data_IF_880794296956
#
_entry.id   IF_880794296956
#
_cell.length_a   1.000
_cell.length_b   1.000
_cell.length_c   1.000
_cell.angle_alpha   90.00
_cell.angle_beta   90.00
_cell.angle_gamma   90.00
#
_symmetry.space_group_name_H-M   'P 1'
#
loop_
_entity.id
_entity.type
_entity.pdbx_description
1 polymer ?
#
# COMPACT_ATOMS: atom_id res chain seq x y z
N UNK A 1 -4.11 77.52 24.69
CA UNK A 1 -3.82 77.30 23.23
C UNK A 1 -3.19 75.77 22.36
N UNK A 2 -3.36 74.64 22.59
CA UNK A 2 -4.47 74.03 20.94
C UNK A 2 -3.66 74.43 20.05
N UNK A 3 -3.71 72.84 19.70
CA UNK A 3 -2.91 72.68 18.33
C UNK A 3 -2.53 71.12 18.60
N UNK A 4 -2.27 69.91 18.31
CA UNK A 4 -2.64 69.22 17.30
C UNK A 4 -1.78 68.66 16.40
N UNK A 5 -0.73 67.40 16.55
CA UNK A 5 -1.16 66.10 16.30
C UNK A 5 -1.35 66.07 14.42
N UNK A 6 -0.62 65.69 13.53
CA UNK A 6 -0.52 64.83 12.67
C UNK A 6 0.42 63.74 12.76
N UNK A 7 -0.28 62.27 13.13
CA UNK A 7 0.62 61.30 13.07
C UNK A 7 0.51 60.77 11.05
N UNK A 8 2.51 60.75 10.52
CA UNK A 8 2.07 59.94 9.45
C UNK A 8 1.89 58.75 9.02
N UNK A 9 0.44 58.57 8.88
CA UNK A 9 -0.36 57.18 8.04
C UNK A 9 0.28 56.71 7.20
N UNK A 10 2.09 56.05 7.47
CA UNK A 10 2.36 55.35 6.09
C UNK A 10 1.40 54.21 6.14
N UNK A 11 0.30 54.28 5.05
CA UNK A 11 -0.39 53.33 4.39
C UNK A 11 0.44 52.81 3.43
N UNK A 12 1.29 51.84 3.88
CA UNK A 12 2.40 50.96 3.32
C UNK A 12 1.24 50.07 2.62
N UNK A 13 0.93 49.91 1.36
CA UNK A 13 0.23 49.45 0.33
C UNK A 13 0.07 48.14 0.51
N UNK A 14 0.54 46.81 1.99
CA UNK A 14 0.22 45.55 1.21
C UNK A 14 -0.46 44.81 0.23
N UNK A 15 -0.33 45.39 -1.04
CA UNK A 15 -0.97 45.11 -2.07
C UNK A 15 0.18 44.96 -3.18
N UNK A 16 1.13 43.22 -2.17
CA UNK A 16 2.19 42.95 -3.22
C UNK A 16 1.05 41.05 -3.29
N UNK A 17 0.60 40.57 -4.12
CA UNK A 17 0.40 39.35 -4.24
C UNK A 17 0.38 38.35 -3.39
N UNK A 18 -0.67 38.06 -2.87
CA UNK A 18 -1.43 37.07 -2.79
C UNK A 18 -1.40 36.00 -4.35
N UNK A 19 -0.27 35.57 -5.15
CA UNK A 19 -0.22 34.58 -5.88
C UNK A 19 -1.62 33.68 -5.37
N UNK A 20 -3.06 34.12 -5.45
CA UNK A 20 -3.86 32.91 -4.88
C UNK A 20 -3.32 31.53 -5.63
N UNK A 21 -3.47 30.66 -4.38
CA UNK A 21 -3.22 29.22 -4.86
C UNK A 21 -4.66 28.95 -5.42
N UNK A 22 -4.56 28.92 -6.36
CA UNK A 22 -5.89 28.49 -6.93
C UNK A 22 -6.26 26.71 -6.76
N UNK A 23 -7.24 26.41 -6.10
CA UNK A 23 -7.16 25.27 -5.85
C UNK A 23 -7.03 24.79 -6.85
N UNK A 24 -6.53 23.27 -6.69
CA UNK A 24 -5.76 22.38 -7.41
C UNK A 24 -7.00 21.61 -7.97
N UNK A 25 -8.11 21.56 -7.85
CA UNK A 25 -9.32 20.76 -8.23
C UNK A 25 -9.93 21.84 -9.25
N UNK A 26 -9.82 23.59 -9.52
CA UNK A 26 -10.39 23.76 -10.44
C UNK A 26 -9.47 24.14 -11.60
N UNK A 27 -7.58 23.74 -11.78
CA UNK A 27 -6.82 23.60 -12.54
C UNK A 27 -7.05 22.25 -13.64
N UNK A 28 -7.34 22.76 -15.32
CA UNK A 28 -7.58 21.52 -16.03
C UNK A 28 -5.95 21.48 -16.36
N UNK A 29 -5.02 22.21 -16.70
CA UNK A 29 -3.77 22.11 -16.59
C UNK A 29 -3.02 20.90 -16.66
N UNK A 30 -1.88 20.18 -17.65
CA UNK A 30 -1.46 19.02 -17.20
C UNK A 30 -0.24 18.59 -15.76
N UNK A 31 -0.64 17.85 -15.13
CA UNK A 31 0.42 17.82 -13.57
C UNK A 31 1.92 17.30 -14.28
N UNK A 32 2.21 16.69 -15.22
CA UNK A 32 2.73 15.67 -15.87
C UNK A 32 3.71 16.66 -16.81
N UNK A 33 3.70 18.27 -16.45
CA UNK A 33 4.42 19.13 -17.49
C UNK A 33 5.56 19.01 -17.89
N UNK A 34 6.70 19.63 -18.68
CA UNK A 34 7.78 19.76 -18.73
C UNK A 34 8.50 20.13 -17.50
N UNK A 35 8.37 20.81 -16.87
CA UNK A 35 8.88 21.43 -15.29
C UNK A 35 9.04 20.03 -15.00
N UNK A 36 7.86 19.14 -14.49
CA UNK A 36 7.47 18.17 -13.36
C UNK A 36 8.88 16.92 -14.13
N UNK A 37 8.50 16.74 -15.66
CA UNK A 37 9.42 16.04 -16.64
C UNK A 37 10.97 15.88 -16.02
N UNK A 38 11.15 17.47 -16.21
CA UNK A 38 12.66 17.85 -15.77
C UNK A 38 13.39 17.64 -14.37
N UNK A 39 12.20 17.62 -13.71
CA UNK A 39 12.42 17.58 -12.24
C UNK A 39 12.55 16.45 -12.12
N UNK A 40 11.57 15.11 -12.60
CA UNK A 40 11.81 13.62 -12.01
C UNK A 40 13.32 12.97 -12.46
N UNK A 41 13.65 13.75 -14.08
CA UNK A 41 14.52 13.44 -14.69
C UNK A 41 15.82 13.96 -14.25
N UNK A 42 15.79 15.10 -13.82
CA UNK A 42 17.12 15.88 -12.96
C UNK A 42 17.37 14.40 -11.93
N UNK A 43 16.32 14.13 -10.65
CA UNK A 43 16.08 13.26 -9.48
C UNK A 43 17.22 11.65 -10.10
N UNK A 44 16.83 11.64 -11.12
CA UNK A 44 17.18 10.22 -12.24
C UNK A 44 18.78 10.25 -12.16
N UNK A 45 18.58 11.43 -12.72
CA UNK A 45 20.11 11.82 -13.32
C UNK A 45 20.94 11.86 -11.72
N UNK A 46 20.85 13.00 -10.69
CA UNK A 46 21.31 12.86 -9.93
C UNK A 46 22.15 11.61 -8.77
N UNK A 47 20.96 11.22 -8.12
CA UNK A 47 20.68 9.56 -8.11
C UNK A 47 21.56 8.81 -8.63
N UNK A 48 22.20 8.84 -9.89
CA UNK A 48 22.31 7.72 -11.07
C UNK A 48 21.51 6.71 -10.64
N UNK A 49 19.95 7.03 -11.28
CA UNK A 49 18.99 5.83 -10.47
C UNK A 49 19.43 4.53 -11.93
N UNK A 50 19.80 3.39 -11.65
CA UNK A 50 19.45 2.30 -12.23
C UNK A 50 18.79 2.21 -12.69
N UNK A 51 17.41 2.44 -12.16
CA UNK A 51 15.97 1.60 -12.79
C UNK A 51 15.32 3.46 -13.13
N UNK A 52 14.08 3.15 -13.47
CA UNK A 52 13.08 4.01 -13.90
C UNK A 52 11.81 4.35 -12.91
N UNK A 53 10.98 4.97 -12.83
CA UNK A 53 9.64 5.09 -12.18
C UNK A 53 8.82 5.30 -13.30
N UNK A 54 7.51 4.52 -12.90
CA UNK A 54 6.26 4.78 -13.54
C UNK A 54 5.44 5.62 -12.75
N UNK A 55 4.95 6.94 -13.19
CA UNK A 55 4.22 7.86 -12.64
C UNK A 55 2.90 8.09 -12.93
N UNK A 56 1.23 7.90 -12.15
CA UNK A 56 0.32 8.39 -12.51
C UNK A 56 0.20 8.93 -11.49
N UNK A 57 -0.90 10.37 -12.35
CA UNK A 57 -1.47 11.54 -11.59
C UNK A 57 -3.14 11.08 -11.85
N UNK A 58 -3.86 11.45 -10.92
CA UNK A 58 -5.22 11.56 -11.01
C UNK A 58 -5.76 12.47 -10.07
N UNK A 59 -7.03 12.94 -11.04
CA UNK A 59 -7.85 14.48 -10.51
C UNK A 59 -9.15 14.09 -10.43
N UNK A 60 -9.44 15.03 -9.35
CA UNK A 60 -11.09 14.91 -10.19
C UNK A 60 -11.12 16.34 -10.02
N UNK A 61 -12.22 17.21 -10.87
CA UNK A 61 -12.36 18.53 -11.58
C UNK A 61 -13.71 18.42 -10.66
N UNK A 62 -14.14 19.96 -9.90
CA UNK A 62 -14.92 20.50 -9.73
C UNK A 62 -16.76 20.01 -10.23
N UNK A 63 -16.48 19.75 -11.54
CA UNK A 63 -17.94 19.29 -12.44
C UNK A 63 -17.71 17.93 -12.22
N UNK A 64 -16.50 17.32 -11.74
CA UNK A 64 -17.09 15.71 -11.35
C UNK A 64 -15.84 15.16 -11.93
N UNK A 65 -15.46 15.67 -13.31
CA UNK A 65 -14.91 14.39 -14.06
C UNK A 65 -13.55 14.43 -13.82
N UNK A 66 -12.90 13.19 -14.41
CA UNK A 66 -11.34 13.32 -14.15
C UNK A 66 -11.03 13.47 -15.17
N UNK A 67 -9.38 13.44 -14.68
CA UNK A 67 -8.04 13.96 -15.66
C UNK A 67 -7.00 12.79 -15.13
N UNK A 68 -6.90 12.29 -15.51
CA UNK A 68 -5.35 10.79 -15.28
C UNK A 68 -4.08 10.85 -16.24
N UNK A 69 -3.04 11.22 -15.82
CA UNK A 69 -1.84 11.42 -16.64
C UNK A 69 -1.01 9.80 -15.78
N UNK A 70 -0.21 9.82 -17.01
CA UNK A 70 0.79 8.64 -17.08
C UNK A 70 2.02 8.60 -17.45
N UNK A 71 3.30 8.46 -17.32
CA UNK A 71 4.21 8.65 -17.60
C UNK A 71 5.17 7.46 -17.05
N UNK A 72 6.40 7.13 -18.03
CA UNK A 72 7.20 6.52 -17.55
C UNK A 72 8.45 7.44 -17.62
N UNK A 73 9.69 7.09 -16.97
CA UNK A 73 10.98 7.95 -16.69
C UNK A 73 12.18 6.28 -16.69
N UNK A 74 13.35 7.03 -17.05
CA UNK A 74 14.36 6.02 -17.53
C UNK A 74 14.29 4.80 -17.68
N UNK A 75 14.45 3.48 -16.86
CA UNK A 75 14.74 1.88 -17.76
C UNK A 75 14.35 1.10 -16.81
N UNK A 76 13.43 0.45 -17.42
CA UNK A 76 12.66 -1.07 -16.95
C UNK A 76 13.44 -1.93 -16.50
N UNK A 77 14.82 -1.91 -17.15
CA UNK A 77 15.97 -3.16 -17.08
C UNK A 77 17.18 -2.79 -17.34
N UNK A 78 18.07 -3.57 -17.10
CA UNK A 78 19.16 -3.43 -16.99
C UNK A 78 19.70 -3.31 -18.78
N UNK A 79 19.31 -3.42 -19.57
CA UNK A 79 19.53 -4.16 -21.24
C UNK A 79 18.98 -2.43 -21.69
N UNK A 80 18.36 -1.15 -21.21
CA UNK A 80 18.09 -0.13 -21.55
C UNK A 80 16.41 -0.10 -21.56
N UNK A 81 15.64 -1.21 -22.02
CA UNK A 81 14.11 -0.81 -22.28
C UNK A 81 13.46 0.43 -21.28
N UNK A 82 12.68 1.05 -21.68
CA UNK A 82 12.35 2.43 -21.00
C UNK A 82 10.63 1.72 -20.04
N UNK A 83 10.68 3.02 -18.83
CA UNK A 83 9.53 2.54 -18.39
C UNK A 83 8.48 3.23 -19.33
N UNK A 84 7.23 2.77 -18.89
CA UNK A 84 5.84 3.21 -19.24
C UNK A 84 4.63 2.86 -18.46
N UNK A 85 3.68 3.75 -18.30
CA UNK A 85 2.44 3.11 -17.77
C UNK A 85 2.24 1.73 -17.64
N UNK A 86 2.53 1.01 -18.30
CA UNK A 86 2.04 -0.76 -18.55
C UNK A 86 2.95 -1.26 -17.88
N UNK A 87 4.35 -0.93 -17.01
CA UNK A 87 5.14 -1.55 -16.37
C UNK A 87 4.89 -1.88 -15.13
N UNK A 88 4.91 -3.19 -15.13
CA UNK A 88 4.45 -3.85 -13.57
C UNK A 88 5.71 -4.17 -12.55
N UNK A 89 5.36 -3.26 -11.51
CA UNK A 89 6.07 -3.23 -10.40
C UNK A 89 5.60 -4.94 -8.99
N UNK A 90 6.60 -5.08 -8.35
CA UNK A 90 5.85 -5.43 -7.36
C UNK A 90 5.64 -4.31 -5.99
N UNK A 91 4.09 -3.79 -5.46
CA UNK A 91 3.85 -2.81 -5.48
C UNK A 91 4.17 -3.23 -3.52
N UNK A 92 4.36 -4.42 -3.03
CA UNK A 92 5.27 -4.62 -2.03
C UNK A 92 4.18 -4.39 -0.85
N UNK A 93 3.73 -3.77 0.35
CA UNK A 93 3.39 -3.49 1.59
C UNK A 93 2.15 -2.82 0.86
N UNK A 94 2.13 -1.82 -0.49
CA UNK A 94 0.33 -1.44 -0.64
C UNK A 94 -0.63 -2.50 -1.10
N UNK A 95 -0.43 -3.89 -1.55
CA UNK A 95 -1.29 -4.59 -1.23
C UNK A 95 -1.79 -4.91 -0.37
N UNK A 96 -1.64 -4.57 1.15
CA UNK A 96 -1.93 -4.53 2.75
C UNK A 96 -3.80 -3.94 2.48
N UNK A 97 -3.49 -2.81 1.07
CA UNK A 97 -4.90 -2.25 1.47
C UNK A 97 -6.05 -2.78 0.28
N UNK A 98 -5.38 -3.70 -0.76
CA UNK A 98 -6.47 -4.43 -1.07
C UNK A 98 -6.66 -5.33 0.02
N UNK A 99 -6.09 -5.98 0.95
CA UNK A 99 -6.40 -7.15 1.89
C UNK A 99 -7.54 -6.79 2.62
N UNK A 100 -7.61 -5.35 3.15
CA UNK A 100 -8.46 -4.45 4.18
C UNK A 100 -9.55 -4.46 3.10
N UNK A 101 -9.40 -3.95 2.36
CA UNK A 101 -11.05 -3.73 1.08
C UNK A 101 -11.20 -4.83 1.03
N UNK A 102 -11.00 -6.02 0.69
CA UNK A 102 -11.53 -7.44 0.96
C UNK A 102 -12.32 -8.05 2.27
N UNK A 103 -11.00 -7.43 2.89
CA UNK A 103 -11.69 -8.23 4.59
C UNK A 103 -13.06 -7.77 4.60
N UNK A 104 -13.33 -5.79 4.14
CA UNK A 104 -14.60 -4.97 4.14
C UNK A 104 -15.36 -5.81 3.65
N UNK A 105 -14.93 -6.31 2.16
CA UNK A 105 -16.52 -7.34 1.40
C UNK A 105 -16.62 -8.05 1.95
N UNK A 106 -15.83 -9.27 2.66
CA UNK A 106 -16.12 -10.13 3.57
C UNK A 106 -17.35 -9.39 4.71
N UNK A 107 -16.67 -8.61 5.47
CA UNK A 107 -18.02 -8.33 6.07
C UNK A 107 -19.07 -7.24 5.97
N UNK A 108 -18.88 -7.06 4.56
CA UNK A 108 -20.44 -6.47 3.68
C UNK A 108 -21.27 -7.85 3.40
N UNK A 109 -20.65 -8.77 3.12
CA UNK A 109 -21.32 -10.48 2.59
C UNK A 109 -22.32 -11.04 3.46
N UNK A 110 -23.54 -10.29 3.12
CA UNK A 110 -24.67 -10.89 3.79
C UNK A 110 -25.24 -12.58 3.36
N UNK A 111 -24.39 -13.43 2.88
CA UNK A 111 -24.43 -14.96 2.17
C UNK A 111 -23.93 -15.34 3.05
N UNK A 112 -22.59 -15.04 4.24
CA UNK A 112 -21.88 -15.53 5.04
C UNK A 112 -23.01 -16.72 6.09
N UNK A 113 -22.26 -17.76 6.73
CA UNK A 113 -23.21 -18.75 7.44
C UNK A 113 -22.77 -18.03 8.90
N UNK A 114 -21.63 -16.90 9.31
CA UNK A 114 -21.33 -16.43 10.49
C UNK A 114 -21.13 -15.27 9.98
N UNK A 115 -21.79 -14.40 10.39
CA UNK A 115 -21.90 -12.90 10.49
C UNK A 115 -20.20 -12.43 11.26
N UNK A 116 -19.27 -11.64 10.57
CA UNK A 116 -18.33 -10.96 11.37
C UNK A 116 -18.79 -9.54 11.13
N UNK A 117 -17.76 -8.80 11.80
CA UNK A 117 -17.72 -6.82 11.77
C UNK A 117 -16.12 -6.72 12.27
N UNK A 118 -16.09 -5.65 11.88
CA UNK A 118 -14.69 -4.73 12.51
C UNK A 118 -14.13 -5.41 13.73
N UNK A 119 -14.90 -5.49 14.88
CA UNK A 119 -14.78 -5.83 16.21
C UNK A 119 -15.00 -7.38 16.63
N UNK A 120 -15.00 -8.03 15.40
CA UNK A 120 -15.06 -9.56 15.64
C UNK A 120 -14.19 -10.15 16.09
N UNK A 121 -13.58 -11.00 16.68
CA UNK A 121 -12.25 -11.48 17.56
C UNK A 121 -11.75 -12.27 16.60
N UNK A 122 -10.47 -12.33 16.18
CA UNK A 122 -9.61 -13.50 15.78
C UNK A 122 -9.83 -14.39 16.19
N UNK A 123 -9.45 -15.01 17.39
CA UNK A 123 -10.04 -16.08 18.38
C UNK A 123 -11.12 -16.98 17.49
N UNK A 124 -11.93 -16.21 17.49
CA UNK A 124 -13.42 -16.89 17.05
C UNK A 124 -13.73 -17.45 15.47
N UNK A 125 -12.97 -16.87 14.93
CA UNK A 125 -12.76 -16.69 13.20
C UNK A 125 -11.31 -17.86 12.86
N UNK A 126 -10.65 -17.78 13.48
CA UNK A 126 -9.01 -18.64 13.14
C UNK A 126 -8.92 -19.67 14.13
N UNK A 127 -8.79 -20.56 13.47
CA UNK A 127 -8.48 -21.80 14.86
C UNK A 127 -7.21 -22.00 15.11
N UNK A 128 -6.08 -21.72 14.37
CA UNK A 128 -4.44 -21.43 14.69
C UNK A 128 -4.35 -20.38 15.59
N UNK A 129 -5.26 -19.25 15.49
CA UNK A 129 -4.87 -18.40 16.31
C UNK A 129 -4.52 -18.23 18.15
N UNK A 130 -3.07 -18.17 18.49
CA UNK A 130 -2.46 -18.13 19.11
C UNK A 130 -1.28 -16.88 19.40
N UNK A 131 -1.67 -15.96 20.48
CA UNK A 131 -0.38 -15.10 20.91
C UNK A 131 0.08 -15.45 21.95
N UNK A 132 1.36 -15.35 22.35
CA UNK A 132 1.98 -15.32 23.78
C UNK A 132 1.43 -15.13 24.91
N UNK A 133 0.88 -13.38 24.24
CA UNK A 133 0.22 -12.22 25.02
C UNK A 133 -1.10 -12.99 25.18
N UNK A 134 -1.92 -13.29 26.29
CA UNK A 134 -3.15 -13.89 26.97
C UNK A 134 -4.13 -12.93 26.57
N UNK A 135 -4.11 -11.55 26.76
CA UNK A 135 -4.58 -10.57 26.46
C UNK A 135 -4.95 -10.39 25.26
N UNK A 136 -4.04 -10.39 24.11
CA UNK A 136 -3.62 -9.91 22.72
C UNK A 136 -4.64 -10.81 22.41
N UNK A 137 -4.23 -12.47 23.07
CA UNK A 137 -4.61 -14.00 22.06
C UNK A 137 -6.34 -13.69 21.85
N UNK A 138 -7.15 -13.72 23.10
CA UNK A 138 -7.90 -13.65 23.30
C UNK A 138 -8.86 -12.09 23.05
N UNK A 139 -8.30 -11.06 23.00
CA UNK A 139 -9.14 -9.56 22.96
C UNK A 139 -9.11 -9.24 21.28
N UNK A 140 -7.36 -9.72 21.00
CA UNK A 140 -7.44 -9.14 19.35
C UNK A 140 -8.77 -8.86 18.51
N UNK A 141 -9.37 -7.65 18.01
CA UNK A 141 -10.23 -8.29 16.75
C UNK A 141 -9.52 -7.73 15.28
N UNK A 142 -10.36 -8.16 14.09
CA UNK A 142 -9.93 -7.57 13.39
C UNK A 142 -9.52 -6.57 13.29
N UNK A 143 -9.72 -5.23 13.85
CA UNK A 143 -9.40 -4.23 13.73
C UNK A 143 -8.15 -3.83 14.44
N UNK A 144 -7.97 -4.92 15.29
CA UNK A 144 -6.93 -4.64 16.22
C UNK A 144 -5.21 -5.06 15.27
N UNK A 145 -5.48 -6.31 14.52
CA UNK A 145 -4.82 -6.55 13.64
C UNK A 145 -4.33 -5.79 12.37
N UNK A 146 -5.12 -5.08 11.65
CA UNK A 146 -5.50 -4.38 10.74
C UNK A 146 -4.62 -3.18 11.31
N UNK A 147 -4.76 -2.89 12.33
CA UNK A 147 -3.61 -1.28 12.88
C UNK A 147 -2.72 -1.82 13.79
N UNK A 148 -2.24 -3.01 13.49
CA UNK A 148 -0.57 -2.98 13.97
C UNK A 148 -0.69 -2.45 15.56
N UNK A 149 -1.60 -2.67 16.43
CA UNK A 149 -1.38 -3.15 17.76
C UNK A 149 -1.68 -3.89 18.90
N UNK A 150 -1.40 -5.32 18.61
CA UNK A 150 -1.65 -6.81 18.83
C UNK A 150 -0.35 -6.56 20.15
N UNK A 151 0.72 -5.58 20.28
CA UNK A 151 2.15 -6.28 21.15
C UNK A 151 3.17 -7.05 20.60
N UNK A 152 2.60 -7.47 19.47
CA UNK A 152 3.73 -8.23 18.94
C UNK A 152 4.39 -7.93 17.80
N UNK A 153 5.45 -7.54 18.02
CA UNK A 153 6.31 -7.07 16.79
C UNK A 153 6.37 -7.71 15.30
N UNK A 154 7.49 -7.48 14.57
CA UNK A 154 7.66 -8.38 13.03
C UNK A 154 8.38 -9.54 13.77
N UNK A 155 8.54 -10.28 13.21
CA UNK A 155 9.19 -11.72 13.09
C UNK A 155 9.38 -12.26 11.66
N UNK A 156 9.67 -11.04 10.36
CA UNK A 156 9.50 -11.83 9.15
C UNK A 156 10.81 -12.51 8.66
N UNK A 157 11.62 -13.51 9.51
CA UNK A 157 12.31 -14.68 9.39
C UNK A 157 11.88 -15.47 10.01
N UNK A 158 11.06 -15.86 10.59
CA UNK A 158 10.11 -16.99 11.13
C UNK A 158 9.53 -17.89 9.93
N UNK A 159 9.48 -17.21 8.50
CA UNK A 159 8.71 -18.08 7.94
C UNK A 159 9.49 -17.68 6.41
N UNK A 160 9.78 -18.77 5.49
CA UNK A 160 10.54 -19.13 4.35
C UNK A 160 9.80 -19.82 3.28
N UNK A 161 10.38 -20.13 2.45
CA UNK A 161 10.05 -21.07 0.90
C UNK A 161 8.74 -21.92 0.90
N UNK A 162 8.42 -22.69 1.95
CA UNK A 162 7.84 -23.95 2.04
C UNK A 162 6.46 -23.04 2.77
N UNK A 163 6.65 -22.40 3.75
CA UNK A 163 5.41 -22.31 4.35
C UNK A 163 4.40 -21.90 3.54
N UNK A 164 3.39 -21.80 4.83
CA UNK A 164 1.65 -21.55 4.13
C UNK A 164 1.34 -20.56 5.39
N UNK A 165 -0.14 -20.03 5.25
CA UNK A 165 -0.70 -18.78 6.12
C UNK A 165 -0.50 -20.22 7.69
N UNK A 166 -1.43 -21.47 7.70
CA UNK A 166 -1.19 -21.84 8.88
C UNK A 166 -0.48 -22.58 9.77
N UNK A 167 1.02 -22.63 8.95
CA UNK A 167 2.48 -23.13 9.71
C UNK A 167 2.72 -21.53 10.40
N UNK A 168 2.47 -20.45 9.61
CA UNK A 168 2.95 -19.15 9.66
C UNK A 168 2.23 -18.93 11.16
N UNK A 169 0.72 -19.29 11.25
CA UNK A 169 -0.38 -18.85 12.07
C UNK A 169 0.35 -19.63 13.24
N UNK A 170 0.73 -21.08 13.37
CA UNK A 170 0.32 -21.78 14.15
C UNK A 170 1.89 -21.45 14.94
N UNK A 171 3.14 -20.69 14.73
CA UNK A 171 4.13 -20.09 15.11
C UNK A 171 4.23 -19.45 15.75
N UNK A 172 3.12 -18.14 15.76
CA UNK A 172 2.72 -17.03 15.99
C UNK A 172 2.87 -17.11 18.29
N UNK A 173 2.52 -18.11 18.33
CA UNK A 173 2.53 -18.39 20.00
C UNK A 173 3.52 -18.46 20.75
N UNK A 174 4.69 -18.69 19.83
CA UNK A 174 5.91 -18.91 20.43
C UNK A 174 6.80 -17.79 20.57
N UNK A 175 6.39 -16.66 19.99
CA UNK A 175 6.88 -15.05 19.42
C UNK A 175 6.76 -14.39 20.36
N UNK A 176 7.46 -13.97 21.03
CA UNK A 176 7.35 -12.83 22.40
C UNK A 176 6.60 -11.60 21.87
N UNK A 177 5.85 -11.25 22.75
CA UNK A 177 5.50 -9.84 23.07
C UNK A 177 6.45 -8.86 22.88
N UNK A 178 6.54 -7.61 22.95
CA UNK A 178 7.55 -6.51 22.62
C UNK A 178 7.05 -5.21 23.43
N UNK A 179 5.59 -5.55 23.35
CA UNK A 179 5.01 -4.01 24.50
C UNK A 179 3.14 -4.99 24.79
N UNK A 180 2.61 -3.97 25.36
CA UNK A 180 0.94 -5.12 25.85
C UNK A 180 0.47 -4.55 24.91
N UNK A 181 -1.09 -5.32 24.67
CA UNK A 181 -1.69 -5.43 23.63
C UNK A 181 -2.45 -3.94 23.48
N UNK A 182 -2.41 -3.08 22.49
CA UNK A 182 -2.53 -1.99 22.29
C UNK A 182 -2.29 -0.58 22.75
N UNK A 183 -1.01 -1.03 23.04
CA UNK A 183 0.20 -0.06 23.60
C UNK A 183 1.04 0.58 22.89
N UNK A 184 1.24 0.16 21.69
CA UNK A 184 2.22 0.69 20.79
C UNK A 184 1.61 0.30 19.27
N UNK A 185 2.13 1.39 18.52
CA UNK A 185 1.93 0.76 17.24
C UNK A 185 3.37 -0.36 16.84
N UNK A 186 3.26 -1.37 15.88
CA UNK A 186 4.08 -2.38 15.76
C UNK A 186 3.59 -2.71 14.22
N UNK A 187 4.34 -2.24 13.00
CA UNK A 187 4.59 -2.22 11.78
C UNK A 187 4.34 -4.55 11.64
N UNK A 188 3.66 -5.11 11.21
CA UNK A 188 3.86 -6.57 11.71
C UNK A 188 2.92 -7.20 9.97
N UNK A 189 3.76 -8.14 9.44
CA UNK A 189 3.22 -8.43 8.56
C UNK A 189 2.32 -9.95 8.54
N UNK A 190 2.57 -10.81 9.36
CA UNK A 190 1.92 -11.93 9.73
C UNK A 190 0.43 -11.45 10.56
N UNK A 191 -0.29 -9.75 10.71
CA UNK A 191 -1.34 -10.04 10.65
C UNK A 191 -2.23 -9.75 9.76
N UNK A 192 -1.51 -8.90 8.35
CA UNK A 192 -2.11 -9.04 7.39
C UNK A 192 -2.25 -10.81 6.61
N UNK A 193 -0.95 -11.60 6.90
CA UNK A 193 -0.82 -13.04 6.17
C UNK A 193 -2.34 -13.82 6.90
N UNK A 194 -2.86 -13.39 8.12
CA UNK A 194 -4.02 -13.86 8.92
C UNK A 194 -5.31 -13.32 8.22
N UNK A 195 -5.22 -12.08 7.79
CA UNK A 195 -6.62 -11.91 7.27
C UNK A 195 -6.55 -12.42 5.62
N UNK A 196 -5.67 -12.34 5.59
CA UNK A 196 -5.23 -12.93 4.03
C UNK A 196 -6.02 -14.89 4.10
N UNK A 197 -6.04 -15.25 5.00
CA UNK A 197 -7.05 -16.13 5.44
C UNK A 197 -8.40 -16.40 5.41
N UNK A 198 -8.94 -15.15 5.71
CA UNK A 198 -10.46 -14.96 6.14
C UNK A 198 -11.31 -15.65 4.66
N UNK A 199 -11.18 -15.71 3.75
CA UNK A 199 -11.93 -16.21 2.47
C UNK A 199 -11.88 -17.64 2.53
N UNK A 200 -11.06 -18.15 2.63
CA UNK A 200 -10.59 -19.51 3.02
C UNK A 200 -11.54 -20.56 3.99
N UNK A 201 -11.37 -19.67 4.99
CA UNK A 201 -12.58 -20.03 6.38
C UNK A 201 -13.76 -19.43 6.12
N UNK A 202 -13.97 -18.44 6.09
CA UNK A 202 -15.25 -17.86 5.74
C UNK A 202 -16.65 -18.08 4.96
N UNK A 203 -15.90 -19.15 3.66
CA UNK A 203 -16.68 -19.09 2.29
C UNK A 203 -16.73 -20.46 1.82
N UNK A 204 -17.60 -20.73 1.30
CA UNK A 204 -18.11 -22.30 1.32
C UNK A 204 -17.25 -23.19 0.05
N UNK A 205 -16.56 -22.17 -0.49
CA UNK A 205 -15.95 -22.86 -1.71
C UNK A 205 -14.62 -22.58 -1.63
N UNK A 206 -13.84 -21.66 -0.17
CA UNK A 206 -12.45 -21.39 0.23
C UNK A 206 -11.58 -21.35 -0.83
N UNK A 207 -12.37 -20.12 -1.16
CA UNK A 207 -11.53 -19.51 -2.45
C UNK A 207 -9.71 -18.65 -1.43
N UNK A 208 -8.86 -18.96 -2.34
CA UNK A 208 -7.58 -18.39 -1.69
C UNK A 208 -8.03 -16.92 -1.86
N UNK A 209 -7.04 -16.15 -1.13
CA UNK A 209 -7.40 -14.52 -1.27
C UNK A 209 -6.93 -14.09 -2.80
N UNK A 210 -6.04 -14.43 -3.24
CA UNK A 210 -6.10 -14.00 -4.23
C UNK A 210 -6.50 -13.99 -6.00
N UNK A 211 -7.92 -14.89 -5.47
CA UNK A 211 -9.08 -15.41 -6.37
C UNK A 211 -10.04 -14.58 -6.01
N UNK A 212 -10.28 -14.49 -4.25
CA UNK A 212 -11.73 -13.72 -3.63
C UNK A 212 -11.25 -12.27 -4.26
N UNK A 213 -9.78 -11.75 -3.86
CA UNK A 213 -9.52 -10.19 -4.37
C UNK A 213 -9.74 -9.90 -6.33
N UNK A 214 -8.85 -10.81 -7.01
CA UNK A 214 -9.39 -11.08 -8.05
C UNK A 214 -10.94 -10.90 -8.63
N UNK A 215 -11.50 -11.48 -8.37
CA UNK A 215 -12.85 -11.38 -8.48
C UNK A 215 -13.78 -10.23 -8.28
N UNK A 216 -13.51 -9.79 -7.35
CA UNK A 216 -14.16 -8.94 -6.18
C UNK A 216 -13.99 -7.80 -6.28
N UNK A 217 -12.36 -7.38 -6.81
CA UNK A 217 -11.88 -6.16 -6.92
C UNK A 217 -11.46 -5.98 -8.28
N UNK A 218 -10.55 -6.32 -8.52
CA UNK A 218 -9.81 -6.34 -9.78
C UNK A 218 -10.40 -6.05 -11.37
N UNK A 219 -10.83 -7.70 -11.28
CA UNK A 219 -12.09 -7.56 -12.19
C UNK A 219 -13.50 -6.41 -12.64
N UNK A 220 -14.10 -6.19 -11.41
CA UNK A 220 -15.05 -5.13 -11.46
C UNK A 220 -14.55 -4.23 -11.50
N UNK A 221 -13.27 -3.55 -11.72
CA UNK A 221 -12.91 -2.43 -11.36
C UNK A 221 -12.10 -2.47 -12.88
N UNK A 222 -12.11 -3.43 -13.67
CA UNK A 222 -11.09 -3.32 -14.79
C UNK A 222 -9.45 -3.23 -14.58
N UNK A 223 -8.83 -3.74 -13.39
CA UNK A 223 -7.21 -4.02 -13.28
C UNK A 223 -6.59 -5.29 -13.79
N UNK A 224 -6.73 -4.82 -15.42
CA UNK A 224 -6.43 -6.01 -16.49
C UNK A 224 -5.12 -6.11 -16.19
N UNK A 225 -3.96 -5.45 -15.64
CA UNK A 225 -2.64 -5.85 -15.45
C UNK A 225 -2.46 -6.11 -14.17
N UNK A 226 -2.68 -5.99 -13.42
CA UNK A 226 -2.53 -6.18 -12.21
C UNK A 226 -3.15 -7.75 -11.47
N UNK A 227 -1.59 -8.43 -10.95
CA UNK A 227 -2.16 -10.11 -10.62
C UNK A 227 -0.89 -10.40 -9.89
N UNK A 228 -1.77 -11.45 -8.67
CA UNK A 228 -0.47 -11.93 -8.04
C UNK A 228 0.48 -13.23 -8.26
N UNK A 229 0.37 -13.32 -9.80
CA UNK A 229 1.11 -14.11 -10.21
C UNK A 229 2.23 -13.64 -11.32
N UNK A 230 3.40 -13.67 -10.70
CA UNK A 230 4.70 -13.88 -11.28
C UNK A 230 4.83 -13.90 -12.89
N UNK A 231 4.24 -15.52 -13.34
CA UNK A 231 4.39 -15.81 -14.56
C UNK A 231 3.71 -15.28 -15.87
N UNK A 232 2.52 -14.52 -14.92
CA UNK A 232 1.76 -13.69 -15.64
C UNK A 232 2.03 -12.51 -16.17
N UNK A 233 2.71 -12.02 -15.21
CA UNK A 233 3.54 -10.46 -15.21
C UNK A 233 4.87 -10.75 -15.98
N UNK A 234 5.51 -11.76 -16.13
CA UNK A 234 6.88 -12.23 -16.65
C UNK A 234 6.39 -12.28 -18.01
N UNK A 235 4.85 -13.02 -18.48
CA UNK A 235 5.05 -13.19 -19.79
C UNK A 235 4.11 -12.08 -20.35
N UNK A 236 3.67 -10.99 -19.88
CA UNK A 236 3.59 -10.08 -20.23
C UNK A 236 4.47 -8.82 -20.98
N UNK A 237 5.58 -9.39 -20.79
CA UNK A 237 6.89 -8.57 -20.96
C UNK A 237 7.24 -7.45 -20.52
N UNK A 238 6.23 -6.57 -19.13
CA UNK A 238 6.21 -5.78 -18.79
C UNK A 238 6.72 -5.54 -17.29
N UNK A 239 6.97 -6.96 -16.91
CA UNK A 239 7.66 -6.76 -15.41
C UNK A 239 8.93 -6.44 -15.35
N UNK A 240 9.16 -4.98 -14.35
CA UNK A 240 10.46 -4.66 -14.18
C UNK A 240 11.44 -5.12 -13.55
N UNK A 241 13.07 -4.99 -13.84
CA UNK A 241 14.15 -5.64 -13.44
C UNK A 241 14.10 -4.93 -12.34
N UNK A 242 14.25 -5.47 -10.81
CA UNK A 242 14.30 -4.80 -9.64
C UNK A 242 16.05 -4.61 -9.74
N UNK A 243 16.53 -3.60 -9.46
CA UNK A 243 17.85 -2.49 -9.87
C UNK A 243 18.96 -1.88 -8.89
N UNK A 244 19.87 -2.23 -9.15
CA UNK A 244 20.75 -2.21 -8.02
C UNK A 244 21.99 -1.45 -8.42
N UNK A 245 23.43 -1.30 -7.98
CA UNK A 245 24.33 -0.53 -7.88
C UNK A 245 25.91 -1.80 -7.41
N UNK A 246 26.35 -1.80 -8.43
CA UNK A 246 27.68 -2.30 -7.43
C UNK A 246 28.69 -1.50 -7.48
N UNK A 247 30.02 -1.92 -6.75
CA UNK A 247 31.27 -1.25 -6.91
C UNK A 247 30.91 -0.19 -5.58
N UNK A 248 30.15 0.36 -4.79
CA UNK A 248 29.61 1.01 -4.05
C UNK A 248 30.31 0.87 -2.58
N UNK A 249 31.03 1.83 -1.99
CA UNK A 249 31.38 2.27 -0.46
C UNK A 249 30.21 2.63 0.15
N UNK A 250 30.00 2.05 0.81
CA UNK A 250 28.67 2.87 1.95
C UNK A 250 29.08 3.93 2.98
N UNK A 251 30.49 3.50 2.92
CA UNK A 251 30.89 4.89 4.05
C UNK A 251 31.00 5.97 3.47
N UNK A 252 30.98 6.03 1.91
CA UNK A 252 30.97 7.56 1.23
C UNK A 252 30.02 8.12 0.81
N UNK A 253 30.29 9.41 -0.03
CA UNK A 253 28.55 9.34 -1.33
C UNK A 253 27.93 8.57 -1.83
N UNK A 254 27.02 7.78 -2.03
CA UNK A 254 26.84 6.95 -2.73
C UNK A 254 25.89 7.79 -3.84
N UNK A 255 25.66 8.97 -3.92
CA UNK A 255 25.26 9.49 -5.19
C UNK A 255 26.05 9.69 -6.27
N UNK A 256 25.40 9.50 -7.81
CA UNK A 256 26.48 9.57 -8.75
C UNK A 256 27.39 8.56 -9.23
N UNK A 257 27.30 7.63 -7.72
CA UNK A 257 28.65 6.23 -8.43
C UNK A 257 27.74 4.77 -8.25
N UNK A 258 28.93 3.96 -8.90
CA UNK A 258 28.38 2.53 -9.08
C UNK A 258 27.84 2.36 -10.25
N UNK A 259 27.94 0.87 -10.38
CA UNK A 259 27.40 0.54 -11.91
C UNK A 259 26.23 -0.37 -11.92
N UNK A 260 25.02 0.26 -12.63
CA UNK A 260 23.80 -0.36 -12.78
C UNK A 260 23.79 -1.89 -13.02
N UNK A 261 23.29 -2.59 -12.02
CA UNK A 261 22.98 -4.40 -12.22
C UNK A 261 21.52 -4.20 -12.10
N UNK A 262 20.55 -5.44 -12.43
CA UNK A 262 19.75 -5.92 -12.30
C UNK A 262 19.71 -6.89 -11.00
N UNK A 263 19.34 -6.68 -10.10
CA UNK A 263 19.08 -7.87 -8.84
C UNK A 263 18.32 -8.91 -9.37
N UNK A 264 19.25 -9.91 -9.28
CA UNK A 264 18.49 -11.26 -9.43
C UNK A 264 17.79 -11.69 -7.94
N UNK A 265 16.58 -11.65 -7.92
CA UNK A 265 15.69 -11.78 -6.85
C UNK A 265 14.88 -13.03 -6.90
N UNK A 266 15.24 -14.37 -6.10
CA UNK A 266 14.66 -16.01 -6.73
C UNK A 266 13.03 -15.18 -6.13
N UNK A 267 12.40 -14.56 -6.10
CA UNK A 267 10.75 -14.20 -6.11
C UNK A 267 9.94 -15.46 -5.68
N UNK A 268 10.42 -16.09 -4.70
CA UNK A 268 9.98 -17.77 -4.54
C UNK A 268 8.48 -17.26 -3.45
N UNK A 269 8.87 -16.21 -3.19
CA UNK A 269 7.43 -15.45 -2.18
C UNK A 269 6.14 -15.05 -2.95
N UNK A 270 5.97 -15.02 -4.16
CA UNK A 270 5.32 -14.88 -5.36
C UNK A 270 5.08 -16.06 -6.05
N UNK A 271 5.78 -17.63 -5.70
CA UNK A 271 5.55 -17.98 -6.52
C UNK A 271 4.34 -19.35 -6.73
N UNK A 272 3.14 -18.97 -6.33
CA UNK A 272 1.74 -19.15 -5.86
C UNK A 272 0.67 -19.31 -7.10
N UNK A 273 1.01 -18.43 -8.23
CA UNK A 273 0.03 -17.73 -9.69
C UNK A 273 -0.74 -16.84 -9.20
N UNK A 274 -1.75 -17.22 -10.11
CA UNK A 274 -3.05 -16.63 -9.75
C UNK A 274 -3.67 -17.07 -8.04
N UNK A 275 -3.70 -17.85 -7.62
CA UNK A 275 -4.22 -18.23 -6.54
C UNK A 275 -3.07 -17.61 -5.19
N UNK A 276 -2.09 -17.37 -5.59
CA UNK A 276 -1.32 -16.69 -4.45
C UNK A 276 -0.30 -17.46 -3.75
N UNK A 277 0.31 -16.80 -2.44
CA UNK A 277 0.45 -17.13 -1.39
C UNK A 277 0.57 -16.95 -0.02
N UNK A 278 1.23 -17.63 1.04
CA UNK A 278 1.34 -16.48 2.26
C UNK A 278 1.83 -15.30 2.56
N UNK A 279 2.21 -14.63 0.93
CA UNK A 279 2.41 -13.35 0.97
C UNK A 279 1.23 -12.41 0.13
N UNK A 280 0.57 -13.12 -0.06
CA UNK A 280 -0.52 -12.52 -1.39
C UNK A 280 -1.12 -10.98 -0.03
N UNK A 281 -1.88 -11.37 1.59
CA UNK A 281 -2.57 -10.63 2.01
C UNK A 281 -0.84 -9.49 2.43
N UNK A 282 -0.06 -9.73 2.16
CA UNK A 282 1.21 -8.42 2.92
C UNK A 282 1.52 -7.49 2.34
N UNK A 283 1.78 -8.58 0.66
CA UNK A 283 2.84 -7.76 -0.89
C UNK A 283 2.90 -8.33 -1.73
N UNK A 284 1.87 -9.05 -1.97
CA UNK A 284 1.95 -10.19 -3.40
C UNK A 284 1.17 -9.53 -4.24
N UNK A 285 0.96 -8.35 -4.27
CA UNK A 285 0.35 -7.90 -5.21
C UNK A 285 1.34 -7.29 -6.73
N UNK A 286 1.01 -7.25 -7.64
CA UNK A 286 1.96 -6.77 -9.31
C UNK A 286 1.09 -5.88 -9.32
N UNK A 287 1.30 -4.92 -9.35
CA UNK A 287 0.45 -3.70 -10.54
C UNK A 287 1.37 -2.57 -11.45
N UNK A 288 0.71 -1.70 -11.69
CA UNK A 288 1.36 -0.62 -13.13
C UNK A 288 0.57 0.24 -12.54
N UNK A 289 1.68 1.46 -12.85
CA UNK A 289 0.87 3.26 -12.56
C UNK A 289 -0.79 3.00 -13.33
N UNK A 290 -1.00 2.72 -14.68
CA UNK A 290 -2.34 2.55 -15.02
C UNK A 290 -3.22 1.94 -14.20
N UNK A 291 -3.47 0.53 -13.84
CA UNK A 291 -3.74 0.40 -12.79
C UNK A 291 -4.16 0.65 -11.43
N UNK A 292 -2.76 1.49 -10.81
CA UNK A 292 -2.88 2.02 -9.91
C UNK A 292 -3.94 3.56 -9.74
N UNK A 293 -4.07 4.14 -11.00
CA UNK A 293 -4.90 5.31 -11.20
C UNK A 293 -6.33 5.16 -10.98
N UNK A 294 -6.60 4.05 -11.79
CA UNK A 294 -8.18 3.61 -11.82
C UNK A 294 -8.06 2.96 -10.25
N UNK A 295 -7.43 2.35 -9.34
CA UNK A 295 -7.56 1.89 -8.10
C UNK A 295 -7.83 3.15 -7.17
N UNK A 296 -6.45 4.03 -7.64
CA UNK A 296 -7.00 5.33 -6.81
C UNK A 296 -8.08 6.04 -6.97
N UNK A 297 -8.86 6.15 -8.07
CA UNK A 297 -9.82 6.94 -9.02
C UNK A 297 -11.52 5.99 -8.10
N UNK A 298 -11.33 4.64 -7.70
CA UNK A 298 -12.23 4.02 -7.03
C UNK A 298 -12.12 4.71 -5.90
N UNK A 299 -10.86 4.45 -5.39
CA UNK A 299 -10.98 5.04 -3.40
C UNK A 299 -11.42 6.12 -3.50
N UNK A 300 -11.04 7.13 -4.36
CA UNK A 300 -11.50 8.20 -4.38
C UNK A 300 -13.11 8.97 -4.56
N UNK A 301 -13.51 7.94 -5.45
CA UNK A 301 -15.58 7.63 -5.69
C UNK A 301 -16.59 6.47 -4.55
N UNK A 302 -16.05 6.81 -3.51
CA UNK A 302 -16.47 5.50 -2.26
C UNK A 302 -16.47 4.14 -2.94
N UNK A 303 -15.37 3.85 -3.60
CA UNK A 303 -15.25 1.96 -3.59
C UNK A 303 -16.37 1.91 -4.93
N UNK A 304 -16.65 2.74 -5.98
CA UNK A 304 -16.98 2.88 -7.30
C UNK A 304 -16.07 2.89 -8.47
N UNK A 305 -16.49 1.85 -9.24
CA UNK A 305 -15.40 1.85 -10.97
C UNK A 305 -16.15 3.16 -11.35
N UNK A 306 -14.93 4.03 -11.88
CA UNK A 306 -14.64 5.14 -12.19
C UNK A 306 -15.34 5.39 -13.50
N UNK A 307 -15.94 4.25 -14.47
CA UNK A 307 -16.36 4.24 -15.99
C UNK A 307 -17.56 3.58 -15.42
N UNK A 308 -18.07 2.71 -15.36
CA UNK A 308 -19.17 2.59 -14.49
C UNK A 308 -20.03 2.63 -14.09
N UNK A 309 -19.68 3.21 -12.71
CA UNK A 309 -20.18 4.34 -11.83
C UNK A 309 -20.83 3.19 -11.01
N UNK A 310 -20.32 1.79 -10.82
CA UNK A 310 -20.90 0.45 -10.23
C UNK A 310 -20.62 0.58 -8.92
N UNK A 311 -20.92 0.03 -7.80
CA UNK A 311 -20.13 -0.03 -6.21
C UNK A 311 -20.03 -1.25 -6.39
N UNK A 312 -18.07 -1.08 -6.02
CA UNK A 312 -17.76 -2.40 -6.32
C UNK A 312 -17.06 -2.50 -4.63
N UNK A 313 -16.83 -1.77 -3.77
CA UNK A 313 -16.37 -1.67 -2.56
C UNK A 313 -17.87 -0.95 -1.83
N UNK A 314 -18.06 -1.23 -0.67
CA UNK A 314 -19.53 -0.57 -0.27
C UNK A 314 -18.57 1.01 0.33
N UNK A 315 -19.39 1.97 0.14
CA UNK A 315 -18.62 3.70 0.60
C UNK A 315 -18.56 3.28 2.07
N UNK A 316 -19.29 2.58 3.09
CA UNK A 316 -19.17 2.59 4.41
C UNK A 316 -17.40 1.43 4.62
N UNK A 317 -17.27 0.98 3.89
CA UNK A 317 -16.14 -0.06 3.71
C UNK A 317 -14.91 0.73 3.73
N UNK A 318 -14.92 1.72 2.78
CA UNK A 318 -13.75 2.38 2.19
C UNK A 318 -13.53 3.83 3.06
N UNK A 319 -15.05 4.17 3.69
CA UNK A 319 -14.84 5.49 5.21
C UNK A 319 -14.25 4.45 5.98
N UNK A 320 -14.42 2.99 6.86
CA UNK A 320 -13.87 2.34 7.29
C UNK A 320 -11.87 2.35 7.49
N UNK A 321 -11.94 1.80 6.55
CA UNK A 321 -10.47 1.55 5.79
C UNK A 321 -9.86 2.78 6.09
N UNK A 322 -10.11 3.99 5.13
CA UNK A 322 -9.77 5.07 5.46
C UNK A 322 -9.11 5.89 6.75
N UNK A 323 -10.32 5.46 7.81
CA UNK A 323 -10.21 5.87 9.38
C UNK A 323 -8.78 5.22 9.78
N UNK A 324 -8.03 6.03 10.19
CA UNK A 324 -7.07 6.29 11.03
C UNK A 324 -7.52 5.48 12.01
N UNK A 325 -7.13 4.28 12.73
CA UNK A 325 -7.47 4.08 14.04
C UNK A 325 -5.58 3.30 14.12
N UNK A 326 -4.95 4.05 15.09
CA UNK A 326 -3.71 3.56 15.34
C UNK A 326 -3.30 3.90 16.92
N UNK A 327 -1.95 3.65 17.49
CA UNK A 327 -1.56 4.46 18.81
C UNK A 327 -0.80 5.48 18.38
N UNK A 328 -1.35 6.57 18.81
CA UNK A 328 0.06 7.41 18.41
C UNK A 328 1.38 8.14 19.55
N UNK A 329 1.10 7.51 21.07
CA UNK A 329 2.07 7.54 21.91
C UNK A 329 2.31 6.06 22.40
N UNK A 330 3.50 5.75 22.91
CA UNK A 330 3.61 3.91 23.31
C UNK A 330 5.12 3.88 23.27
N UNK A 331 5.30 3.39 24.44
CA UNK A 331 6.50 2.96 24.76
C UNK A 331 7.27 0.94 24.63
N UNK A 332 7.53 0.99 23.98
CA UNK A 332 7.94 -0.86 23.89
C UNK A 332 8.96 -0.84 24.88
N UNK A 333 8.96 -2.00 26.03
CA UNK A 333 9.60 -2.65 27.00
C UNK A 333 10.94 -2.78 26.52
N UNK A 334 10.95 -3.68 25.10
CA UNK A 334 11.93 -4.27 24.72
C UNK A 334 12.09 -3.57 23.21
N UNK A 335 13.00 -2.67 22.97
CA UNK A 335 13.45 -2.12 21.90
C UNK A 335 13.75 -2.72 20.17
N UNK A 336 14.50 -3.79 20.78
CA UNK A 336 15.56 -4.22 19.91
C UNK A 336 14.68 -4.91 18.87
N UNK A 337 13.14 -5.68 19.27
CA UNK A 337 12.34 -6.23 18.73
C UNK A 337 11.66 -5.23 18.12
N UNK A 338 11.65 -3.75 17.90
CA UNK A 338 10.78 -3.14 17.28
C UNK A 338 11.96 -2.83 16.25
N UNK A 339 11.78 -3.00 15.03
CA UNK A 339 12.54 -2.61 13.86
C UNK A 339 12.54 -1.40 13.05
N UNK A 340 11.25 -0.48 13.81
CA UNK A 340 10.84 0.85 13.72
C UNK A 340 11.29 2.03 14.10
N UNK A 341 12.88 1.42 15.11
CA UNK A 341 12.97 2.45 15.60
C UNK A 341 14.95 2.15 15.07
N UNK A 342 15.14 3.05 14.14
CA UNK A 342 16.16 3.97 13.19
C UNK A 342 15.67 4.49 11.77
#
# INVERSE_FOLDING_TARGET
>A
MIGDLVAFLLVYSCALASAGQTPFFLTRDPVLSPHVDAFISGILAEWNTPGGVSVAVVQKHGDGTWSVETKGYGNASADGRQMTEDSLFFIASNSKLFNIAATGLLISNESLSRRISWDTKIASIVPEWELKDPIASSQSTITDVMSHRTGLPRHDLMYGRTDNVTSILKRLRHLEPSAEFRDIYQYNNNMYMLLSYLPELLLPHKPSFARYVKEHIFEPLGLTSTTYSLDVAQASGNLVQGMARDGINKTENIFGRGTPRAMWHPNWFLSGGEDGNYKAGAGGVISSAKDAATWLQALLEDGRNPVTNESVIPPYVIEKVATGKTVQTGYAFVPILSHDVL
#
